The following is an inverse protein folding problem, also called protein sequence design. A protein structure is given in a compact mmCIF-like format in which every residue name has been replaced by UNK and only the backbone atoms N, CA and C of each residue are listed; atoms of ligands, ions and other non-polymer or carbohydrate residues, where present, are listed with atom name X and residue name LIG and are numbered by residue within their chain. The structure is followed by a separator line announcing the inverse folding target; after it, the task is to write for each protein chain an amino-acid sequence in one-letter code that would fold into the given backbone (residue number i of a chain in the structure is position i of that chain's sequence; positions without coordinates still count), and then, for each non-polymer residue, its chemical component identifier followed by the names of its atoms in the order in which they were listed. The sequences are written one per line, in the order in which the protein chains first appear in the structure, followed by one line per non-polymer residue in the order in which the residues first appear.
data_IF_844447124232
#
_entry.id   IF_844447124232
#
_cell.length_a   1.000
_cell.length_b   1.000
_cell.length_c   1.000
_cell.angle_alpha   90.00
_cell.angle_beta   90.00
_cell.angle_gamma   90.00
#
_symmetry.space_group_name_H-M   'P 1'
#
loop_
_entity.id
_entity.type
_entity.pdbx_description
1 polymer ?
#
# COMPACT_ATOMS: atom_id res chain seq x y z
N UNK A 1 14.54 19.39 -64.46
CA UNK A 1 13.49 20.46 -64.44
C UNK A 1 12.98 20.94 -63.01
N UNK A 2 14.12 21.52 -62.25
CA UNK A 2 13.77 22.81 -62.24
C UNK A 2 12.67 22.98 -60.97
N UNK A 3 12.90 23.36 -59.86
CA UNK A 3 12.38 24.41 -58.97
C UNK A 3 11.19 24.60 -58.41
N UNK A 4 10.61 24.63 -57.57
CA UNK A 4 10.60 25.88 -56.72
C UNK A 4 8.77 25.73 -55.79
N UNK A 5 9.07 26.75 -54.98
CA UNK A 5 9.25 27.67 -53.81
C UNK A 5 9.11 27.81 -52.24
N UNK A 6 9.69 28.46 -51.72
CA UNK A 6 9.24 29.08 -50.54
C UNK A 6 9.76 30.56 -50.66
N UNK A 7 8.31 31.28 -50.22
CA UNK A 7 8.49 32.25 -49.15
C UNK A 7 7.79 32.27 -47.99
N UNK A 8 8.14 32.62 -47.01
CA UNK A 8 8.70 33.97 -46.43
C UNK A 8 7.45 34.81 -45.40
N UNK A 9 7.61 34.43 -43.92
CA UNK A 9 7.53 35.85 -43.24
C UNK A 9 6.32 36.18 -42.65
N UNK A 10 5.86 36.37 -41.42
CA UNK A 10 5.70 37.36 -40.64
C UNK A 10 4.43 37.01 -39.49
N UNK A 11 4.75 37.69 -38.48
CA UNK A 11 3.76 38.29 -37.29
C UNK A 11 4.16 37.15 -36.45
N UNK A 12 4.21 37.21 -35.22
CA UNK A 12 3.53 36.94 -33.95
C UNK A 12 2.49 38.13 -33.48
N UNK A 13 1.89 37.91 -32.32
CA UNK A 13 2.23 38.16 -30.80
C UNK A 13 1.54 37.28 -29.75
N UNK A 14 2.51 37.38 -28.45
CA UNK A 14 2.17 36.68 -27.38
C UNK A 14 1.02 37.40 -26.67
N UNK A 15 0.48 36.92 -25.99
CA UNK A 15 -0.89 37.02 -24.82
C UNK A 15 -0.49 36.47 -23.35
N UNK A 16 0.22 37.90 -23.01
CA UNK A 16 0.25 37.57 -21.17
C UNK A 16 -1.03 37.85 -20.48
N UNK A 17 -1.80 36.99 -19.38
CA UNK A 17 -2.95 37.45 -18.52
C UNK A 17 -2.29 37.18 -17.38
N UNK A 18 -2.07 38.80 -16.57
CA UNK A 18 -1.99 39.25 -14.94
C UNK A 18 -2.85 39.15 -14.43
N UNK A 19 -2.49 38.73 -13.16
CA UNK A 19 -3.07 39.21 -11.74
C UNK A 19 -4.27 40.01 -11.41
N UNK A 20 -4.85 39.89 -10.91
CA UNK A 20 -6.22 40.89 -10.08
C UNK A 20 -5.49 40.85 -8.42
N UNK A 21 -5.19 41.38 -8.05
CA UNK A 21 -4.69 42.06 -6.60
C UNK A 21 -6.52 42.77 -6.38
N UNK A 22 -7.32 42.75 -5.29
CA UNK A 22 -7.71 43.82 -4.12
C UNK A 22 -7.62 43.26 -2.64
N UNK A 23 -6.87 44.22 -2.01
CA UNK A 23 -7.20 43.88 -0.62
C UNK A 23 -8.15 45.09 -0.12
N UNK A 24 -8.54 44.86 1.21
CA UNK A 24 -8.60 45.37 2.43
C UNK A 24 -10.32 45.43 3.18
N UNK A 25 -10.13 44.89 4.29
CA UNK A 25 -10.82 45.76 5.11
C UNK A 25 -10.80 44.91 6.50
N UNK A 26 -10.30 45.45 7.56
CA UNK A 26 -10.31 44.64 9.28
C UNK A 26 -10.89 45.70 10.18
N UNK A 27 -11.17 45.04 11.03
CA UNK A 27 -12.02 45.39 12.44
C UNK A 27 -13.50 45.64 12.28
N UNK A 28 -14.30 45.14 13.27
CA UNK A 28 -14.36 46.12 14.83
C UNK A 28 -14.93 44.89 15.80
N UNK A 29 -14.61 44.33 16.96
CA UNK A 29 -15.42 43.76 17.82
C UNK A 29 -16.00 44.60 18.51
N UNK A 30 -16.95 44.24 19.53
CA UNK A 30 -17.89 45.30 20.47
C UNK A 30 -18.47 44.25 21.41
N UNK A 31 -18.39 44.92 22.54
CA UNK A 31 -18.85 44.21 24.13
C UNK A 31 -20.08 43.31 24.61
N UNK A 32 -20.34 43.14 25.62
CA UNK A 32 -20.80 42.29 26.11
C UNK A 32 -21.51 43.52 27.94
N UNK A 33 -22.75 43.53 27.75
CA UNK A 33 -23.24 43.67 29.25
C UNK A 33 -25.22 44.23 28.98
N UNK A 34 -26.35 43.78 30.35
CA UNK A 34 -26.64 43.33 30.53
C UNK A 34 -27.97 43.37 31.55
N UNK A 35 -28.74 42.06 31.84
CA UNK A 35 -29.87 42.29 32.83
C UNK A 35 -31.16 43.14 32.87
N UNK A 36 -32.64 42.68 33.05
CA UNK A 36 -32.93 41.83 34.46
C UNK A 36 -33.79 40.50 34.09
N UNK A 37 -34.06 39.92 35.19
CA UNK A 37 -34.60 38.94 35.86
C UNK A 37 -35.57 39.89 36.49
N UNK A 38 -36.45 39.00 35.98
CA UNK A 38 -38.31 39.11 37.12
C UNK A 38 -38.56 37.87 37.48
N UNK A 39 -38.73 37.22 38.99
CA UNK A 39 -39.12 36.56 39.42
C UNK A 39 -40.75 36.27 39.24
N UNK A 40 -41.45 35.15 38.77
CA UNK A 40 -42.21 35.17 39.89
C UNK A 40 -42.94 33.21 39.57
N UNK A 41 -43.13 32.70 40.49
CA UNK A 41 -43.09 31.40 40.73
C UNK A 41 -44.73 30.38 40.10
N UNK A 42 -44.15 29.21 39.96
CA UNK A 42 -45.15 27.83 39.42
C UNK A 42 -45.87 27.85 38.51
N UNK A 43 -44.87 26.57 37.99
CA UNK A 43 -45.56 25.72 37.64
C UNK A 43 -44.71 24.21 37.55
N UNK A 44 -45.49 23.08 37.88
CA UNK A 44 -45.01 21.72 37.91
C UNK A 44 -44.10 21.30 37.48
N UNK A 45 -43.29 19.87 37.70
CA UNK A 45 -42.55 19.31 36.95
C UNK A 45 -42.87 18.12 36.04
N UNK A 46 -42.08 18.88 34.85
CA UNK A 46 -42.28 17.78 33.99
C UNK A 46 -41.55 16.42 33.91
N UNK A 47 -41.51 15.11 33.65
CA UNK A 47 -40.93 13.99 34.26
C UNK A 47 -40.02 14.11 33.32
N UNK A 48 -38.83 13.79 34.31
CA UNK A 48 -37.15 14.01 33.94
C UNK A 48 -36.92 12.69 33.03
N UNK A 49 -36.92 12.77 31.36
CA UNK A 49 -36.55 11.73 30.78
C UNK A 49 -35.08 11.50 31.85
N UNK A 50 -34.60 10.23 32.18
CA UNK A 50 -33.81 9.94 32.41
C UNK A 50 -32.45 9.25 31.33
N UNK A 51 -31.66 10.36 31.11
CA UNK A 51 -30.55 10.00 30.46
C UNK A 51 -29.88 8.97 30.47
N UNK A 52 -29.66 8.22 30.07
CA UNK A 52 -28.72 7.03 30.61
C UNK A 52 -27.11 7.49 30.57
N UNK A 53 -26.66 7.21 31.58
CA UNK A 53 -25.11 7.33 31.88
C UNK A 53 -24.70 7.13 30.41
N UNK A 54 -23.34 7.54 30.28
CA UNK A 54 -23.09 7.24 28.71
C UNK A 54 -22.16 5.91 29.11
N UNK A 55 -22.19 5.46 29.97
CA UNK A 55 -20.87 4.14 30.67
C UNK A 55 -21.24 2.72 30.21
N UNK A 56 -22.38 3.12 29.39
CA UNK A 56 -23.50 1.70 29.07
C UNK A 56 -23.25 1.11 27.45
N UNK A 57 -22.22 2.36 26.60
CA UNK A 57 -22.37 2.12 25.15
C UNK A 57 -21.08 1.18 24.82
N UNK A 58 -20.12 1.38 25.74
CA UNK A 58 -18.95 0.89 25.13
C UNK A 58 -18.74 -0.54 25.43
N UNK A 59 -19.70 -1.64 26.44
CA UNK A 59 -19.33 -2.67 26.67
C UNK A 59 -19.66 -3.98 25.70
N UNK A 60 -19.14 -4.18 24.30
CA UNK A 60 -19.30 -5.33 23.77
C UNK A 60 -18.62 -5.35 22.24
N UNK A 61 -17.87 -5.00 22.59
CA UNK A 61 -16.55 -5.04 20.98
C UNK A 61 -15.83 -6.21 21.42
N UNK A 62 -16.52 -7.41 20.99
CA UNK A 62 -15.95 -8.61 21.52
C UNK A 62 -14.66 -8.58 21.26
N UNK A 63 -13.22 -9.03 21.30
CA UNK A 63 -12.46 -9.33 21.25
C UNK A 63 -12.86 -10.89 20.21
N UNK A 64 -13.06 -10.26 18.90
CA UNK A 64 -12.58 -11.06 17.61
C UNK A 64 -11.62 -11.94 17.65
N UNK A 65 -11.00 -13.04 18.13
CA UNK A 65 -9.77 -13.54 17.49
C UNK A 65 -9.56 -13.52 16.14
N UNK A 66 -8.85 -13.14 15.61
CA UNK A 66 -8.87 -13.03 14.11
C UNK A 66 -8.41 -14.52 13.99
N UNK A 67 -8.87 -15.66 12.74
CA UNK A 67 -8.19 -16.77 12.91
C UNK A 67 -6.79 -16.66 12.10
N UNK A 68 -6.15 -17.37 11.91
CA UNK A 68 -4.44 -17.91 11.55
C UNK A 68 -4.77 -17.71 9.79
N UNK A 69 -3.93 -17.52 8.93
CA UNK A 69 -3.47 -17.87 7.67
C UNK A 69 -3.43 -19.32 7.98
N UNK A 70 -4.31 -20.46 6.71
CA UNK A 70 -3.84 -21.67 6.30
C UNK A 70 -2.46 -21.87 6.22
N UNK A 71 -1.48 -22.42 6.85
CA UNK A 71 -0.47 -22.85 6.21
C UNK A 71 -0.43 -23.50 4.88
N UNK A 72 -0.10 -23.10 4.23
CA UNK A 72 0.30 -24.56 2.37
C UNK A 72 1.74 -24.91 2.35
N UNK A 73 2.51 -24.84 3.81
CA UNK A 73 3.86 -24.87 3.00
C UNK A 73 4.02 -26.79 2.67
N UNK A 74 2.81 -27.35 3.13
CA UNK A 74 3.11 -29.06 2.90
C UNK A 74 2.95 -29.21 1.75
N UNK A 75 2.09 -28.26 0.97
CA UNK A 75 1.78 -28.66 -0.61
C UNK A 75 3.00 -27.19 -1.40
N UNK A 76 3.38 -26.70 -0.99
CA UNK A 76 4.21 -25.43 -2.32
C UNK A 76 4.76 -26.65 -3.49
N UNK A 77 4.94 -27.61 -3.60
CA UNK A 77 5.32 -28.76 -4.91
C UNK A 77 4.61 -28.84 -5.25
N UNK A 78 2.76 -28.92 -4.98
CA UNK A 78 1.73 -29.20 -5.69
C UNK A 78 1.11 -28.91 -5.88
N UNK A 79 1.48 -28.01 -7.35
CA UNK A 79 0.42 -27.20 -7.80
C UNK A 79 -0.75 -27.29 -7.97
N UNK A 80 -1.19 -28.44 -8.44
CA UNK A 80 -2.89 -28.43 -8.39
C UNK A 80 -3.37 -28.25 -6.77
N UNK A 81 -2.62 -28.51 -5.67
CA UNK A 81 -2.98 -28.31 -4.49
C UNK A 81 -3.04 -26.81 -4.12
N UNK A 82 -1.96 -26.29 -4.96
CA UNK A 82 -2.15 -24.75 -4.48
C UNK A 82 -2.92 -24.36 -4.99
N UNK A 83 -3.14 -24.19 -6.68
CA UNK A 83 -4.49 -23.74 -7.07
C UNK A 83 -5.61 -24.23 -6.76
N UNK A 84 -5.99 -25.63 -6.34
CA UNK A 84 -7.07 -25.36 -5.19
C UNK A 84 -7.48 -24.65 -4.21
N UNK A 85 -6.41 -24.06 -3.24
CA UNK A 85 -6.43 -24.01 -2.19
C UNK A 85 -6.29 -22.21 -2.15
N UNK A 86 -5.94 -21.68 -3.45
CA UNK A 86 -5.69 -20.34 -3.57
C UNK A 86 -6.65 -19.98 -4.11
N UNK A 87 -8.13 -20.39 -5.01
CA UNK A 87 -9.15 -20.63 -5.78
C UNK A 87 -9.71 -20.55 -4.55
N UNK A 88 -9.78 -21.56 -3.36
CA UNK A 88 -10.79 -21.85 -2.24
C UNK A 88 -10.83 -20.11 -1.51
N UNK A 89 -9.56 -19.88 -1.10
CA UNK A 89 -9.25 -18.53 -0.03
C UNK A 89 -8.80 -17.23 -0.70
N UNK A 90 -8.27 -17.28 -1.68
CA UNK A 90 -8.19 -16.08 -2.24
C UNK A 90 -6.53 -16.05 -2.15
N UNK A 91 -5.15 -16.53 -1.25
CA UNK A 91 -4.18 -15.96 -0.91
C UNK A 91 -3.61 -17.84 -0.99
N UNK A 92 -2.16 -17.43 -0.29
CA UNK A 92 -1.51 -18.65 0.13
C UNK A 92 -0.52 -17.93 1.30
N UNK A 93 -0.25 -19.31 2.06
CA UNK A 93 0.91 -18.70 3.80
C UNK A 93 1.72 -20.16 3.25
N UNK A 94 3.17 -19.30 3.20
CA UNK A 94 4.50 -20.15 3.08
C UNK A 94 5.08 -19.97 4.09
N UNK A 95 5.19 -20.83 5.19
CA UNK A 95 6.37 -20.66 6.32
C UNK A 95 7.52 -20.50 6.01
N UNK A 96 8.97 -20.32 6.24
CA UNK A 96 10.19 -20.98 6.04
C UNK A 96 10.60 -20.81 4.79
N UNK A 97 9.89 -20.16 3.91
CA UNK A 97 9.90 -20.51 2.31
C UNK A 97 10.71 -19.95 2.12
N UNK A 98 10.76 -18.79 1.80
CA UNK A 98 12.08 -17.80 1.34
C UNK A 98 13.28 -17.87 1.79
N UNK A 99 14.85 -17.61 0.92
CA UNK A 99 15.90 -17.61 1.26
C UNK A 99 16.18 -16.10 2.46
N UNK A 100 16.00 -16.72 3.62
CA UNK A 100 16.72 -15.95 4.22
C UNK A 100 17.84 -14.72 4.45
N UNK A 101 18.62 -14.99 4.15
CA UNK A 101 19.84 -14.25 3.59
C UNK A 101 19.61 -13.55 2.57
N UNK A 102 18.84 -13.59 1.51
CA UNK A 102 17.61 -12.54 0.53
C UNK A 102 17.06 -11.71 1.39
N UNK A 103 16.44 -11.97 1.88
CA UNK A 103 15.66 -11.16 2.90
C UNK A 103 16.78 -10.34 3.66
N UNK A 104 17.05 -10.96 4.24
CA UNK A 104 18.21 -9.94 5.21
C UNK A 104 19.03 -9.25 4.56
N UNK A 105 19.65 -9.45 3.22
CA UNK A 105 20.26 -8.30 2.34
C UNK A 105 19.81 -7.21 1.99
N UNK A 106 18.23 -7.36 1.83
CA UNK A 106 17.02 -5.95 1.35
C UNK A 106 17.02 -5.62 2.71
N UNK A 107 17.02 -5.88 4.08
CA UNK A 107 16.78 -5.42 5.01
C UNK A 107 18.02 -4.88 5.61
N UNK A 108 18.99 -5.19 5.36
CA UNK A 108 20.14 -3.99 6.04
C UNK A 108 20.05 -2.88 5.21
N UNK A 109 20.15 -3.10 3.63
CA UNK A 109 20.35 -2.04 2.65
C UNK A 109 19.43 -1.35 2.69
N UNK A 110 18.26 -1.66 2.90
CA UNK A 110 17.16 -0.53 3.41
C UNK A 110 17.26 0.20 4.82
N UNK A 111 17.97 -0.46 6.04
CA UNK A 111 18.18 -0.02 7.53
C UNK A 111 19.55 0.72 6.93
N UNK A 112 20.40 0.49 6.24
CA UNK A 112 21.00 1.66 5.81
C UNK A 112 21.12 3.10 5.35
N UNK A 113 19.75 2.99 4.38
CA UNK A 113 19.31 4.25 3.71
C UNK A 113 18.39 4.80 5.08
N UNK A 114 17.85 4.28 5.97
CA UNK A 114 17.12 4.71 6.88
C UNK A 114 17.52 5.44 8.01
N UNK A 115 18.65 4.61 8.34
CA UNK A 115 19.87 5.14 9.50
C UNK A 115 20.93 6.67 9.09
N UNK A 116 21.09 6.66 7.44
CA UNK A 116 21.69 7.58 7.25
C UNK A 116 20.63 8.84 7.22
N UNK A 117 19.36 8.85 7.11
CA UNK A 117 18.95 9.58 7.03
C UNK A 117 17.95 9.98 8.24
N UNK A 118 18.64 9.22 9.17
CA UNK A 118 18.41 8.95 10.64
C UNK A 118 16.47 8.78 11.63
N UNK A 119 15.63 8.54 10.18
CA UNK A 119 14.75 7.51 10.65
C UNK A 119 14.74 6.23 11.50
N UNK A 120 15.64 5.24 11.56
CA UNK A 120 16.44 4.72 12.69
C UNK A 120 17.42 5.05 13.11
N UNK A 121 17.34 4.69 14.65
CA UNK A 121 17.51 4.97 15.82
C UNK A 121 19.05 4.62 15.26
N UNK A 122 20.31 5.34 15.98
CA UNK A 122 21.80 4.59 15.33
C UNK A 122 22.04 3.45 16.86
N UNK A 123 22.72 2.38 16.23
CA UNK A 123 22.88 0.98 16.72
C UNK A 123 23.59 0.22 15.97
N UNK A 124 24.07 -0.55 17.14
CA UNK A 124 25.42 -1.78 16.85
C UNK A 124 24.43 -2.80 15.83
N UNK A 125 23.71 -3.69 15.53
CA UNK A 125 22.69 -4.26 14.97
C UNK A 125 22.67 -4.09 13.48
N UNK A 126 23.08 -4.53 12.77
CA UNK A 126 22.50 -4.32 11.38
C UNK A 126 21.04 -4.56 11.00
N UNK A 127 20.53 -5.20 11.32
CA UNK A 127 19.12 -5.52 11.51
C UNK A 127 18.19 -4.75 12.47
N UNK A 128 18.56 -3.79 13.07
CA UNK A 128 18.00 -3.22 14.41
C UNK A 128 16.69 -2.32 13.75
N UNK A 129 15.58 -2.29 13.85
CA UNK A 129 14.68 -1.47 13.24
C UNK A 129 13.64 -0.24 14.50
N UNK A 130 14.94 -0.23 15.88
CA UNK A 130 14.40 0.78 16.92
C UNK A 130 14.32 2.47 16.27
N UNK A 131 14.00 2.94 16.76
CA UNK A 131 13.24 4.00 16.30
C UNK A 131 12.48 4.70 17.28
N UNK A 132 12.90 6.49 17.30
CA UNK A 132 12.87 7.14 18.20
C UNK A 132 12.34 8.70 17.31
N UNK A 133 11.78 8.18 16.28
CA UNK A 133 11.57 9.18 14.71
C UNK A 133 10.18 9.45 14.83
N UNK A 134 9.72 10.57 14.36
CA UNK A 134 8.48 10.94 14.40
C UNK A 134 7.93 10.42 13.51
N UNK A 135 6.34 9.80 13.07
CA UNK A 135 6.26 8.85 11.95
C UNK A 135 6.34 9.72 10.65
N UNK A 136 6.69 9.11 9.34
CA UNK A 136 6.67 10.16 8.11
C UNK A 136 5.73 9.06 7.20
N UNK A 137 4.97 9.71 6.28
CA UNK A 137 4.03 8.11 5.53
C UNK A 137 3.81 8.79 3.90
N UNK A 138 3.97 8.11 3.23
CA UNK A 138 3.43 8.27 1.96
C UNK A 138 2.98 9.29 1.24
N UNK A 139 3.43 10.10 0.93
CA UNK A 139 2.87 11.52 0.08
C UNK A 139 3.21 12.71 0.61
N UNK A 140 4.29 12.75 2.25
CA UNK A 140 4.57 13.84 2.27
C UNK A 140 6.23 14.27 1.95
N UNK A 141 6.59 15.43 1.98
CA UNK A 141 7.62 15.86 1.15
C UNK A 141 8.64 15.31 1.25
N UNK A 142 9.30 15.07 3.25
CA UNK A 142 9.74 14.35 3.81
C UNK A 142 10.13 12.76 3.56
N UNK A 143 8.98 12.23 3.01
CA UNK A 143 8.70 10.56 3.00
C UNK A 143 9.90 10.47 1.14
N UNK A 144 8.75 11.06 0.75
CA UNK A 144 9.65 10.63 -1.08
C UNK A 144 11.12 10.45 -1.49
N UNK A 145 12.23 11.83 -1.24
CA UNK A 145 13.38 11.34 -1.13
C UNK A 145 13.82 9.82 -0.40
N UNK A 146 13.52 10.05 0.93
CA UNK A 146 13.80 8.44 1.33
C UNK A 146 13.51 7.31 0.66
N UNK A 147 12.40 7.54 -0.08
CA UNK A 147 12.07 6.19 -0.60
C UNK A 147 12.14 6.24 -2.00
N UNK A 148 12.86 7.11 -2.65
CA UNK A 148 13.40 7.10 -3.70
C UNK A 148 15.06 6.57 -3.92
N UNK A 149 15.76 6.63 -2.82
CA UNK A 149 16.52 6.30 -1.97
C UNK A 149 17.14 4.83 -2.07
N UNK A 150 15.22 4.68 -1.60
CA UNK A 150 14.79 3.03 -1.25
C UNK A 150 15.00 1.94 -2.77
N UNK A 151 14.43 2.63 -3.40
CA UNK A 151 13.98 2.25 -4.68
C UNK A 151 14.83 2.31 -5.55
N UNK A 152 16.58 2.83 -5.62
CA UNK A 152 17.53 2.47 -6.27
C UNK A 152 18.41 1.29 -5.60
N UNK A 153 18.14 0.55 -4.48
CA UNK A 153 18.69 -0.50 -3.60
C UNK A 153 18.45 -1.84 -4.55
N UNK A 154 19.72 -2.32 -5.37
CA UNK A 154 19.46 -3.15 -6.25
C UNK A 154 18.65 -4.97 -5.29
N UNK A 155 19.58 -4.80 -4.29
CA UNK A 155 18.81 -6.14 -3.02
C UNK A 155 17.20 -5.82 -2.90
N UNK A 156 16.47 -4.80 -2.97
CA UNK A 156 15.41 -4.96 -2.98
C UNK A 156 14.48 -5.30 -3.98
N UNK A 157 15.38 -5.14 -5.54
CA UNK A 157 14.33 -5.47 -6.44
C UNK A 157 14.74 -7.23 -6.89
N UNK A 158 15.96 -7.29 -6.89
CA UNK A 158 16.47 -8.80 -6.77
C UNK A 158 15.99 -9.87 -6.31
N UNK A 159 15.36 -9.15 -4.97
CA UNK A 159 14.69 -10.37 -4.08
C UNK A 159 13.19 -10.64 -4.82
N UNK A 160 12.31 -9.83 -5.45
CA UNK A 160 11.50 -10.07 -5.93
C UNK A 160 11.97 -11.32 -7.56
N UNK A 161 12.97 -11.61 -7.73
CA UNK A 161 13.43 -12.85 -8.96
C UNK A 161 13.67 -14.27 -8.11
N UNK A 162 13.95 -14.20 -6.66
CA UNK A 162 13.97 -15.42 -5.81
C UNK A 162 12.98 -16.13 -6.65
N UNK A 163 13.57 -17.82 -6.74
CA UNK A 163 13.21 -18.86 -7.42
C UNK A 163 12.35 -19.54 -6.75
N UNK A 164 12.36 -19.50 -5.03
CA UNK A 164 11.21 -19.95 -4.11
C UNK A 164 9.55 -18.99 -4.67
N UNK A 165 9.74 -17.63 -4.88
CA UNK A 165 8.25 -16.45 -5.02
C UNK A 165 8.71 -17.24 -6.55
N UNK A 166 9.09 -17.44 -7.41
CA UNK A 166 8.66 -17.59 -8.61
C UNK A 166 8.77 -19.23 -9.06
N UNK A 167 8.76 -19.90 -8.22
CA UNK A 167 7.90 -22.20 -8.02
C UNK A 167 6.43 -21.51 -7.92
N UNK A 168 5.76 -20.84 -6.76
CA UNK A 168 4.82 -21.28 -6.50
C UNK A 168 3.67 -19.88 -7.69
N UNK A 169 4.25 -18.82 -7.91
CA UNK A 169 3.90 -17.94 -8.84
C UNK A 169 3.60 -19.04 -10.38
N UNK A 170 4.64 -19.97 -10.49
CA UNK A 170 5.08 -20.76 -11.40
C UNK A 170 3.77 -21.32 -11.92
N UNK A 171 3.26 -22.44 -10.34
CA UNK A 171 1.99 -23.10 -10.24
C UNK A 171 0.93 -21.86 -10.70
N UNK A 172 1.04 -21.53 -10.22
CA UNK A 172 -0.43 -20.57 -10.00
C UNK A 172 -0.71 -19.97 -11.74
N UNK A 173 -0.15 -19.44 -12.52
CA UNK A 173 0.20 -18.64 -13.73
C UNK A 173 0.70 -19.70 -14.63
N UNK A 174 1.77 -20.48 -14.91
CA UNK A 174 1.97 -21.03 -16.03
C UNK A 174 3.90 -20.81 -15.75
N UNK A 175 4.25 -20.77 -17.14
CA UNK A 175 5.74 -20.86 -16.79
C UNK A 175 6.08 -19.06 -17.26
N UNK A 176 5.36 -18.84 -17.89
CA UNK A 176 5.84 -17.39 -18.64
C UNK A 176 4.90 -16.30 -18.11
N UNK A 177 5.76 -15.89 -17.00
CA UNK A 177 5.64 -15.18 -15.87
C UNK A 177 6.00 -13.83 -16.52
N UNK A 178 5.63 -12.70 -16.20
CA UNK A 178 6.00 -11.21 -15.83
C UNK A 178 6.49 -11.06 -14.10
N UNK A 179 7.28 -10.48 -14.27
CA UNK A 179 7.25 -9.34 -12.65
C UNK A 179 6.75 -8.27 -13.17
N UNK A 180 5.77 -7.55 -12.55
CA UNK A 180 6.07 -5.95 -12.95
C UNK A 180 6.63 -5.69 -12.16
N UNK A 181 7.59 -4.64 -12.96
CA UNK A 181 9.05 -4.12 -12.12
C UNK A 181 8.47 -2.99 -11.58
N UNK A 182 7.24 -2.53 -11.03
CA UNK A 182 6.93 -1.31 -10.02
C UNK A 182 6.75 -1.80 -8.89
N UNK A 183 7.74 -2.09 -8.09
CA UNK A 183 7.58 -2.91 -6.72
C UNK A 183 8.01 -1.94 -5.47
N UNK A 184 7.09 -2.77 -4.91
CA UNK A 184 6.72 -1.83 -3.22
C UNK A 184 7.82 -1.75 -1.82
N UNK A 185 8.04 -0.85 -1.35
CA UNK A 185 8.76 -1.27 -0.43
C UNK A 185 7.76 -0.26 0.98
N UNK A 186 7.52 -1.13 2.75
CA UNK A 186 7.05 -0.35 3.08
C UNK A 186 7.78 -0.41 4.27
N UNK A 187 7.66 0.87 5.22
CA UNK A 187 8.10 1.21 6.04
C UNK A 187 6.92 1.70 7.10
N UNK A 188 6.87 0.86 8.01
CA UNK A 188 5.69 1.45 8.91
C UNK A 188 6.17 1.76 10.12
N UNK A 189 6.20 3.18 10.72
CA UNK A 189 6.57 3.71 11.94
C UNK A 189 5.53 2.79 12.51
N UNK A 190 6.17 3.02 14.08
CA UNK A 190 5.44 2.20 15.36
C UNK A 190 4.17 3.47 15.96
N UNK A 191 4.32 4.80 15.27
CA UNK A 191 3.13 5.61 16.03
C UNK A 191 2.80 6.13 14.41
N UNK A 192 1.54 6.88 14.66
CA UNK A 192 0.42 6.84 13.26
C UNK A 192 -0.73 5.61 12.92
N UNK A 193 -1.62 5.26 13.70
CA UNK A 193 -2.28 4.14 13.62
C UNK A 193 -3.00 3.99 12.39
N UNK A 194 -3.91 5.87 11.89
CA UNK A 194 -4.75 5.86 11.05
C UNK A 194 -4.28 5.99 9.78
N UNK A 195 -2.99 5.79 9.56
CA UNK A 195 -2.36 5.97 7.92
C UNK A 195 -1.98 4.32 7.63
N UNK A 196 -2.41 3.78 8.13
CA UNK A 196 -2.41 2.33 7.89
C UNK A 196 -3.43 1.74 6.09
N UNK A 197 -2.50 1.28 5.59
CA UNK A 197 -3.24 0.69 3.90
C UNK A 197 -4.72 0.58 4.66
N UNK A 198 -5.82 1.03 3.77
CA UNK A 198 -7.46 0.80 4.28
C UNK A 198 -7.45 -0.72 3.35
N UNK A 199 -8.40 -1.46 3.95
CA UNK A 199 -9.14 -2.50 3.14
C UNK A 199 -9.41 -2.35 1.67
N UNK A 200 -8.64 -3.01 0.93
CA UNK A 200 -8.66 -2.44 -0.26
C UNK A 200 -8.70 -3.81 -1.22
N UNK A 201 -8.58 -4.07 -2.52
CA UNK A 201 -8.24 -4.54 -3.45
C UNK A 201 -7.23 -4.28 -4.93
N UNK A 202 -5.81 -4.76 -4.67
CA UNK A 202 -4.90 -4.18 -5.44
C UNK A 202 -5.55 -3.89 -7.04
N UNK A 203 -6.34 -4.88 -7.65
CA UNK A 203 -6.65 -4.29 -8.83
C UNK A 203 -6.90 -2.96 -9.19
N UNK A 204 -7.76 -2.27 -8.59
CA UNK A 204 -7.87 -1.06 -8.58
C UNK A 204 -6.99 -0.16 -8.69
N UNK A 205 -5.76 -0.04 -8.16
CA UNK A 205 -4.42 0.23 -8.57
C UNK A 205 -3.55 0.16 -9.47
N UNK A 206 -3.78 -1.63 -9.94
CA UNK A 206 -2.62 -2.05 -10.89
C UNK A 206 -3.06 -2.21 -12.32
N UNK A 207 -4.25 -2.77 -12.37
CA UNK A 207 -5.32 -3.00 -13.68
C UNK A 207 -4.63 -3.87 -14.23
N UNK A 208 -5.09 -3.48 -16.05
CA UNK A 208 -4.38 -4.87 -16.83
C UNK A 208 -5.41 -5.54 -16.75
N UNK A 209 -5.21 -7.21 -16.19
CA UNK A 209 -5.65 -8.52 -15.79
C UNK A 209 -5.88 -8.14 -14.41
N UNK A 210 -6.92 -9.46 -14.46
CA UNK A 210 -7.45 -9.62 -12.70
C UNK A 210 -6.51 -10.72 -12.22
N UNK A 211 -6.11 -11.22 -13.20
CA UNK A 211 -5.15 -12.10 -12.75
C UNK A 211 -3.56 -11.92 -12.06
N UNK A 212 -3.67 -10.81 -11.55
CA UNK A 212 -1.99 -10.43 -10.50
C UNK A 212 -2.20 -11.40 -9.39
N UNK A 213 -1.00 -11.99 -8.77
CA UNK A 213 -0.76 -12.33 -7.72
C UNK A 213 0.15 -11.20 -7.19
N UNK A 214 -0.16 -10.84 -5.78
CA UNK A 214 0.86 -10.09 -5.14
C UNK A 214 1.70 -11.34 -3.98
N UNK A 215 3.00 -11.46 -4.18
CA UNK A 215 3.47 -11.52 -2.84
C UNK A 215 4.19 -10.63 -2.44
N UNK A 216 3.42 -10.79 -0.68
CA UNK A 216 4.02 -9.66 0.04
C UNK A 216 4.63 -10.36 1.40
N UNK A 217 5.94 -10.08 1.88
CA UNK A 217 6.79 -10.96 2.83
C UNK A 217 7.53 -9.49 4.14
N UNK A 218 7.45 -9.89 4.95
CA UNK A 218 8.06 -8.93 5.76
C UNK A 218 9.53 -8.95 5.64
N UNK A 219 10.25 -8.08 5.72
CA UNK A 219 11.76 -8.20 5.83
C UNK A 219 12.60 -8.36 7.22
N UNK A 220 12.13 -9.77 7.48
CA UNK A 220 12.13 -9.79 8.87
C UNK A 220 11.26 -10.35 9.49
N UNK A 221 11.68 -10.94 11.04
CA UNK A 221 10.29 -11.18 12.01
C UNK A 221 9.50 -10.12 12.28
N UNK A 222 8.13 -10.56 11.65
CA UNK A 222 6.90 -9.25 11.81
C UNK A 222 5.86 -10.25 13.12
N UNK A 223 5.74 -10.37 14.07
CA UNK A 223 5.02 -10.31 15.08
C UNK A 223 3.80 -9.63 15.05
N UNK A 224 2.91 -10.20 16.15
CA UNK A 224 1.11 -9.35 15.79
C UNK A 224 1.64 -7.99 16.56
N UNK A 225 2.45 -7.80 17.63
CA UNK A 225 2.78 -6.34 17.39
C UNK A 225 3.39 -5.21 16.54
N UNK A 226 4.00 -5.94 15.40
CA UNK A 226 4.79 -5.05 14.48
C UNK A 226 3.53 -4.99 12.94
N UNK A 227 2.14 -5.65 13.36
CA UNK A 227 1.66 -5.42 12.58
C UNK A 227 1.42 -6.46 11.69
N UNK A 228 1.50 -6.36 10.14
CA UNK A 228 1.13 -7.29 9.21
C UNK A 228 0.19 -7.13 8.26
N UNK A 229 -0.21 -7.79 7.68
CA UNK A 229 -1.46 -7.99 6.89
C UNK A 229 -2.54 -8.84 7.05
N UNK A 230 -3.50 -8.26 6.87
CA UNK A 230 -5.06 -9.19 7.16
C UNK A 230 -5.88 -9.71 5.74
N UNK A 231 -6.13 -10.59 5.55
CA UNK A 231 -7.22 -10.53 4.44
C UNK A 231 -8.26 -11.63 4.58
N UNK A 232 -9.43 -11.12 3.74
CA UNK A 232 -10.83 -11.16 4.44
C UNK A 232 -10.76 -12.50 3.10
N UNK A 233 -10.33 -14.02 3.70
CA UNK A 233 -10.82 -14.97 3.06
C UNK A 233 -11.74 -15.42 2.15
N UNK A 234 -11.21 -15.89 0.90
CA UNK A 234 -12.13 -15.65 -0.34
C UNK A 234 -12.87 -14.80 -1.33
N UNK A 235 -12.49 -13.50 -0.53
CA UNK A 235 -13.30 -12.32 -1.02
C UNK A 235 -13.23 -12.07 -2.62
N UNK A 236 -12.06 -12.80 -3.15
CA UNK A 236 -11.62 -12.37 -4.85
C UNK A 236 -12.85 -12.96 -5.73
N UNK A 237 -13.14 -13.89 -4.87
CA UNK A 237 -14.67 -14.43 -5.36
C UNK A 237 -15.91 -13.18 -6.01
N UNK A 238 -15.78 -11.94 -5.12
CA UNK A 238 -16.92 -10.91 -5.41
C UNK A 238 -16.46 -10.03 -5.81
N UNK A 239 -15.56 -10.36 -7.10
CA UNK A 239 -15.38 -9.04 -8.44
C UNK A 239 -14.71 -7.88 -7.66
N UNK A 240 -14.87 -7.00 -8.75
CA UNK A 240 -14.36 -5.88 -7.80
C UNK A 240 -15.48 -4.93 -7.17
N UNK A 241 -14.85 -4.30 -5.76
CA UNK A 241 -15.85 -4.17 -4.82
C UNK A 241 -15.94 -2.25 -5.30
N UNK A 242 -17.48 -2.27 -4.99
CA UNK A 242 -17.58 -0.11 -4.97
C UNK A 242 -16.17 0.26 -3.77
N UNK A 243 -15.61 1.62 -4.21
CA UNK A 243 -14.41 2.09 -3.52
C UNK A 243 -14.98 3.68 -2.70
N UNK A 244 -14.24 4.06 -2.05
CA UNK A 244 -14.63 5.34 -1.12
C UNK A 244 -13.58 5.77 -1.15
N UNK A 245 -13.68 7.18 -0.78
CA UNK A 245 -11.58 7.86 -0.81
C UNK A 245 -11.58 7.50 1.02
N UNK A 246 -10.17 7.64 1.10
CA UNK A 246 -9.55 7.39 2.48
C UNK A 246 -8.35 7.70 2.86
N UNK A 247 -7.98 7.54 4.07
CA UNK A 247 -6.75 8.30 4.04
C UNK A 247 -5.84 6.46 3.96
N UNK A 248 -4.41 6.46 4.36
CA UNK A 248 -3.28 5.63 4.10
C UNK A 248 -2.81 5.38 2.77
N UNK A 249 -2.11 4.65 2.50
CA UNK A 249 -1.32 4.02 0.97
C UNK A 249 -2.77 3.40 0.19
N UNK A 250 -2.61 4.18 -1.43
CA UNK A 250 -3.63 3.76 -2.62
C UNK A 250 -4.60 4.99 -2.43
N UNK A 251 -4.70 5.45 -1.41
CA UNK A 251 -6.34 6.71 -1.07
C UNK A 251 -7.29 5.96 -1.13
N UNK A 252 -7.54 4.77 -1.09
CA UNK A 252 -8.98 4.05 -1.56
C UNK A 252 -9.16 2.87 -0.50
N UNK A 253 -10.60 2.48 0.10
CA UNK A 253 -10.93 2.03 0.30
C UNK A 253 -11.96 0.90 -0.11
N UNK A 254 -12.19 -0.41 -0.15
CA UNK A 254 -12.95 -1.50 -0.64
C UNK A 254 -14.25 -1.88 0.27
N UNK A 255 -15.41 -1.68 -0.40
CA UNK A 255 -16.79 -1.65 0.20
C UNK A 255 -17.36 -3.31 0.60
N UNK A 256 -16.71 -4.08 1.53
CA UNK A 256 -16.48 -5.28 1.66
C UNK A 256 -17.98 -5.55 2.64
N UNK A 257 -18.66 -5.22 3.48
CA UNK A 257 -19.64 -5.19 4.54
C UNK A 257 -20.87 -6.04 4.03
N UNK A 258 -20.96 -6.15 2.57
CA UNK A 258 -22.26 -7.19 2.01
C UNK A 258 -21.58 -8.02 2.09
N UNK A 259 -20.80 -8.74 1.78
CA UNK A 259 -19.67 -9.85 1.00
C UNK A 259 -19.58 -11.07 2.23
N UNK A 260 -19.40 -10.73 2.79
CA UNK A 260 -19.28 -11.33 4.75
C UNK A 260 -18.02 -12.03 4.37
N UNK A 261 -17.58 -12.90 4.84
CA UNK A 261 -16.25 -13.70 5.10
C UNK A 261 -15.65 -13.61 6.40
N UNK A 262 -14.67 -14.28 6.36
CA UNK A 262 -13.04 -14.42 7.93
C UNK A 262 -12.52 -13.13 7.50
N UNK A 263 -11.93 -12.87 8.20
CA UNK A 263 -10.36 -12.19 8.63
C UNK A 263 -9.75 -12.70 8.93
N UNK A 264 -8.71 -13.16 8.15
CA UNK A 264 -7.15 -13.96 8.76
C UNK A 264 -5.80 -13.51 8.63
N UNK A 265 -5.07 -13.36 9.67
CA UNK A 265 -3.43 -13.39 10.14
C UNK A 265 -2.70 -14.10 10.43
N UNK A 266 -1.81 -13.90 10.42
CA UNK A 266 -0.78 -14.32 10.95
C UNK A 266 0.10 -13.68 11.85
N UNK A 267 0.86 -14.51 13.14
CA UNK A 267 2.42 -13.48 12.48
C UNK A 267 3.42 -13.74 11.64
N UNK A 268 4.50 -13.19 11.30
CA UNK A 268 5.36 -13.43 10.54
C UNK A 268 6.66 -13.89 10.91
N UNK A 269 7.72 -15.26 10.85
CA UNK A 269 8.80 -15.42 10.92
C UNK A 269 9.41 -14.89 9.97
N UNK A 270 10.92 -14.92 10.18
CA UNK A 270 11.79 -14.34 8.51
C UNK A 270 12.09 -15.26 7.60
N UNK A 271 11.75 -15.45 6.44
CA UNK A 271 11.34 -16.15 5.31
C UNK A 271 9.99 -16.41 5.42
N UNK A 272 8.97 -16.24 6.10
CA UNK A 272 7.50 -16.64 5.74
C UNK A 272 7.01 -15.76 4.17
N UNK A 273 6.31 -16.35 3.68
CA UNK A 273 5.21 -15.23 2.52
C UNK A 273 3.72 -15.44 2.72
N UNK A 274 3.20 -14.39 2.06
CA UNK A 274 2.06 -14.47 1.77
C UNK A 274 1.44 -14.10 0.47
N UNK A 275 0.91 -14.96 -0.07
CA UNK A 275 0.56 -14.53 -1.72
C UNK A 275 -0.87 -14.26 -1.68
N UNK A 276 -1.27 -13.60 -2.49
CA UNK A 276 -2.73 -13.24 -2.72
C UNK A 276 -3.19 -12.58 -4.05
N UNK A 277 -4.29 -13.01 -4.65
CA UNK A 277 -5.18 -12.78 -5.94
C UNK A 277 -5.45 -11.03 -5.98
N UNK A 278 -5.46 -10.44 -6.81
CA UNK A 278 -5.62 -8.93 -7.14
C UNK A 278 -7.16 -8.28 -6.41
N UNK A 279 -7.81 -9.41 -6.64
CA UNK A 279 -9.25 -9.29 -5.96
C UNK A 279 -9.35 -9.71 -4.75
N UNK A 280 -8.27 -10.32 -4.02
CA UNK A 280 -8.44 -10.25 -2.50
C UNK A 280 -8.18 -9.18 -1.73
N UNK A 281 -9.68 -8.93 -1.03
CA UNK A 281 -9.42 -7.77 -0.04
C UNK A 281 -9.15 -7.73 0.88
N UNK A 282 -7.69 -6.93 1.50
CA UNK A 282 -6.63 -6.81 2.35
C UNK A 282 -5.85 -5.64 2.81
N UNK A 283 -5.56 -5.60 4.06
CA UNK A 283 -5.19 -4.77 4.84
C UNK A 283 -4.25 -4.68 5.44
N UNK A 284 -3.42 -3.02 5.91
CA UNK A 284 -2.32 -3.18 6.49
C UNK A 284 -2.63 -3.27 7.79
N UNK A 285 -2.28 -4.01 8.96
CA UNK A 285 -2.59 -4.25 10.39
C UNK A 285 -1.72 -3.21 11.11
N UNK A 286 -1.79 -2.11 11.90
CA UNK A 286 -1.25 -1.35 12.73
C UNK A 286 0.17 -1.92 13.34
N UNK A 287 1.63 -0.88 13.52
CA UNK A 287 2.43 -1.28 14.04
C UNK A 287 2.22 -0.89 15.26
N UNK A 288 1.86 -1.53 16.68
CA UNK A 288 1.97 -1.32 18.00
C UNK A 288 3.23 -1.74 18.47
N UNK A 289 4.08 -2.05 18.53
CA UNK A 289 5.27 -2.27 18.83
C UNK A 289 5.96 -0.89 19.94
N UNK A 290 5.42 0.27 19.58
CA UNK A 290 5.75 1.18 20.50
C UNK A 290 7.45 1.79 19.84
N UNK A 291 8.17 0.91 19.25
CA UNK A 291 9.26 1.31 19.21
C UNK A 291 10.10 0.99 17.58
N UNK A 292 9.40 0.20 17.12
CA UNK A 292 10.30 -0.46 15.95
C UNK A 292 9.33 0.22 14.24
N UNK A 293 10.59 0.00 13.45
CA UNK A 293 10.13 0.38 12.08
C UNK A 293 9.29 -1.25 11.36
N UNK A 294 8.60 -1.63 11.22
CA UNK A 294 7.77 -2.44 10.03
C UNK A 294 8.33 -2.29 9.10
N UNK A 295 9.13 -3.13 8.43
CA UNK A 295 10.05 -3.57 6.96
C UNK A 295 9.27 -4.51 5.89
N UNK A 296 8.59 -4.25 4.93
CA UNK A 296 8.24 -5.10 4.29
C UNK A 296 8.27 -5.18 2.55
N UNK A 297 8.34 -5.72 1.99
CA UNK A 297 7.69 -5.94 0.43
C UNK A 297 6.64 -6.43 -0.45
N UNK A 298 6.27 -5.75 -1.75
CA UNK A 298 4.91 -6.16 -2.19
C UNK A 298 5.70 -6.27 -3.90
N UNK A 299 5.49 -7.30 -4.08
CA UNK A 299 5.78 -7.85 -5.37
C UNK A 299 4.79 -8.56 -6.03
N UNK A 300 4.88 -8.26 -7.89
CA UNK A 300 3.75 -8.48 -8.47
C UNK A 300 3.60 -9.14 -9.23
N UNK A 301 2.34 -10.32 -9.92
CA UNK A 301 3.21 -11.31 -10.97
C UNK A 301 1.80 -11.20 -12.06
N UNK A 302 1.59 -11.47 -12.91
CA UNK A 302 1.07 -11.81 -13.73
C UNK A 302 1.56 -12.50 -15.06
N UNK A 303 0.99 -13.61 -16.04
CA UNK A 303 1.09 -13.75 -17.37
C UNK A 303 1.32 -12.72 -18.00
N UNK A 304 2.71 -12.94 -18.95
CA UNK A 304 3.04 -12.33 -19.60
C UNK A 304 2.44 -11.77 -20.88
N UNK A 305 1.52 -12.45 -21.64
CA UNK A 305 0.58 -12.92 -22.29
C UNK A 305 -0.38 -11.86 -22.27
N UNK A 306 -0.86 -11.60 -20.42
CA UNK A 306 -1.95 -10.90 -20.36
C UNK A 306 -1.90 -9.44 -20.40
N UNK A 307 -3.06 -8.35 -20.37
CA UNK A 307 -2.61 -6.95 -20.48
C UNK A 307 -2.24 -6.70 -19.27
N UNK A 308 -0.97 -5.72 -19.26
CA UNK A 308 -0.49 -4.83 -17.80
C UNK A 308 -0.38 -3.25 -17.83
N UNK A 309 -0.75 -3.33 -17.17
CA UNK A 309 -1.06 -1.14 -17.12
C UNK A 309 0.46 -0.61 -17.49
N UNK A 310 0.13 0.25 -18.36
CA UNK A 310 1.37 1.00 -18.38
C UNK A 310 1.92 1.52 -17.40
N UNK A 311 1.69 2.18 -16.13
CA UNK A 311 2.14 2.91 -15.32
C UNK A 311 2.96 1.82 -14.37
N UNK A 312 2.66 0.30 -14.26
CA UNK A 312 2.98 -0.64 -13.45
C UNK A 312 4.82 -1.06 -14.44
N UNK A 313 4.68 -0.60 -15.53
CA UNK A 313 6.00 -0.71 -16.13
C UNK A 313 7.46 0.36 -16.10
N UNK A 314 7.08 1.49 -15.48
CA UNK A 314 7.30 2.76 -14.93
C UNK A 314 7.60 2.48 -13.32
N UNK A 315 8.89 2.83 -12.56
CA UNK A 315 9.11 3.17 -11.41
C UNK A 315 8.13 3.53 -10.33
N UNK A 316 7.83 3.40 -9.30
CA UNK A 316 6.76 3.46 -8.30
C UNK A 316 6.70 4.71 -8.31
N UNK A 317 5.39 5.25 -8.26
CA UNK A 317 5.19 6.84 -8.15
C UNK A 317 5.81 7.76 -8.90
N UNK A 318 6.45 7.18 -9.90
CA UNK A 318 7.02 7.97 -11.04
C UNK A 318 7.79 9.22 -11.04
N UNK A 319 8.58 9.38 -9.88
CA UNK A 319 9.13 10.18 -9.78
C UNK A 319 10.86 10.08 -10.34
N UNK A 320 11.42 8.73 -10.63
CA UNK A 320 12.62 8.57 -10.90
C UNK A 320 12.68 7.70 -12.30
N UNK A 321 13.58 7.70 -12.86
CA UNK A 321 13.93 6.62 -14.47
C UNK A 321 14.09 6.00 -14.19
N UNK A 322 14.63 4.50 -14.72
CA UNK A 322 14.98 3.18 -14.63
C UNK A 322 16.36 3.24 -14.94
N UNK A 323 16.96 4.28 -15.81
CA UNK A 323 18.17 4.73 -15.26
C UNK A 323 19.22 5.16 -14.65
N UNK A 324 17.97 6.02 -13.66
CA UNK A 324 18.38 6.64 -11.71
C UNK A 324 18.48 5.51 -11.21
N UNK A 325 17.26 4.82 -11.28
CA UNK A 325 17.19 3.59 -10.57
C UNK A 325 18.32 2.29 -9.99
N UNK A 326 19.07 1.98 -11.65
CA UNK A 326 20.23 1.17 -12.35
C UNK A 326 21.43 1.67 -11.98
N UNK A 327 21.29 3.29 -11.88
CA UNK A 327 22.97 3.56 -11.89
C UNK A 327 23.88 2.96 -10.75
N UNK A 328 23.70 2.74 -9.81
CA UNK A 328 24.65 2.61 -9.28
C UNK A 328 24.58 1.01 -8.80
N UNK A 329 23.72 0.02 -9.52
CA UNK A 329 23.47 -1.44 -9.43
C UNK A 329 24.88 -2.09 -9.84
N UNK A 330 25.18 -3.33 -9.34
CA UNK A 330 26.15 -3.86 -9.75
C UNK A 330 26.14 -5.50 -10.66
N UNK A 331 25.20 -5.37 -10.91
CA UNK A 331 24.92 -6.16 -12.10
C UNK A 331 23.39 -5.99 -12.82
N UNK A 332 23.71 -6.77 -13.90
CA UNK A 332 22.43 -6.00 -15.44
C UNK A 332 21.58 -7.23 -15.73
N UNK A 333 21.72 -8.07 -14.46
CA UNK A 333 20.95 -9.51 -14.87
C UNK A 333 19.73 -8.92 -14.72
N UNK A 334 19.12 -8.48 -13.83
CA UNK A 334 17.15 -8.27 -13.96
C UNK A 334 17.01 -6.62 -14.03
N UNK A 335 18.18 -6.17 -14.80
CA UNK A 335 17.54 -4.65 -15.83
C UNK A 335 16.77 -5.11 -16.79
N UNK A 336 15.85 -3.77 -16.53
CA UNK A 336 14.64 -4.05 -17.62
C UNK A 336 14.39 -5.65 -18.29
N UNK A 337 14.23 -6.47 -17.14
CA UNK A 337 13.67 -7.76 -17.10
C UNK A 337 12.09 -8.33 -18.04
N UNK A 338 11.63 -7.15 -17.91
CA UNK A 338 10.36 -7.29 -18.49
C UNK A 338 10.50 -7.40 -19.88
N UNK A 339 11.47 -6.58 -20.66
CA UNK A 339 11.79 -6.08 -22.17
C UNK A 339 11.68 -7.24 -22.95
N UNK A 340 12.41 -8.23 -22.67
CA UNK A 340 12.04 -9.91 -23.26
C UNK A 340 11.16 -10.68 -23.66
N UNK A 341 9.86 -9.85 -23.21
CA UNK A 341 8.75 -10.13 -23.73
C UNK A 341 7.70 -9.16 -24.75
N UNK A 342 7.12 -9.64 -25.37
CA UNK A 342 5.94 -9.14 -26.21
C UNK A 342 4.94 -8.58 -25.18
N UNK A 343 4.76 -7.81 -24.31
CA UNK A 343 3.84 -7.15 -23.62
C UNK A 343 2.76 -6.32 -24.27
N UNK A 344 1.61 -6.45 -24.04
CA UNK A 344 0.37 -5.85 -24.26
C UNK A 344 0.21 -4.47 -23.34
N UNK A 345 0.49 -3.17 -23.30
CA UNK A 345 0.11 -2.17 -22.43
C UNK A 345 -1.05 -1.62 -22.46
N UNK A 346 -1.64 -1.68 -21.48
CA UNK A 346 -3.24 -0.90 -21.85
C UNK A 346 -3.13 0.88 -20.54
N UNK A 347 -3.68 1.45 -21.07
CA UNK A 347 -3.95 2.87 -19.95
C UNK A 347 -4.33 2.65 -18.71
N UNK A 348 -4.35 3.23 -17.74
CA UNK A 348 -5.06 3.16 -16.39
C UNK A 348 -6.14 3.81 -16.62
N UNK A 349 -7.35 2.73 -16.28
CA UNK A 349 -8.95 3.49 -16.49
C UNK A 349 -9.27 4.27 -14.93
N UNK A 350 -9.00 5.36 -14.53
CA UNK A 350 -9.75 6.02 -13.64
C UNK A 350 -10.83 5.48 -12.63
N UNK A 351 -10.74 4.81 -11.61
CA UNK A 351 -11.69 4.43 -10.33
C UNK A 351 -12.55 5.19 -9.78
N UNK A 352 -13.66 5.49 -10.38
CA UNK A 352 -15.18 6.45 -9.82
C UNK A 352 -15.16 6.02 -8.26
N UNK A 353 -14.75 7.08 -7.07
CA UNK A 353 -14.97 6.65 -5.42
C UNK A 353 -16.53 6.86 -5.45
N UNK A 354 -17.39 5.89 -4.84
CA UNK A 354 -18.67 6.22 -4.93
C UNK A 354 -19.04 7.39 -3.11
N UNK A 355 -19.19 8.15 -3.09
CA UNK A 355 -19.74 9.23 -2.38
C UNK A 355 -20.00 8.19 -1.21
N UNK A 356 -19.90 8.57 0.30
CA UNK A 356 -20.16 7.61 1.33
C UNK A 356 -21.67 8.33 1.77
N UNK A 357 -22.71 7.36 1.95
CA UNK A 357 -24.14 7.98 2.43
C UNK A 357 -23.79 7.77 3.85
N UNK A 358 -23.68 8.78 4.36
CA UNK A 358 -23.11 9.20 5.65
C UNK A 358 -24.51 8.75 6.77
#
# INVERSE_FOLDING_TARGET
MFLRFHPGCCCRPCSSWSAFSHSILSATACVTLPIPIRTSSNLSPLPVCRTESPSRIFSQRKNRTVNPFVDSSDIKDDGKALRQQADRDGYLFLRNFVDKEAILQARRDIITVLREVGWIDAGHDPYGTETSHPPHVSGEPEFSPVYDMVQGLESFHTLAHDRALLSVISHLLGSDVLLQPSNIARFIFPTNLEQTTPAHQDFVHIQGTPDVWTAWLPLGDCPHSMGGLSVLSGSHKHGILPVSRSLGAGGLRAHFEKIGGEWVSSPFENGDILFFHSHTVHKGLPNLSGDRIRLSVDYRYQRASDPVMDLVLTPHQGRLSWEEIYKDWKSKEFQYHWEKYELIPVEKVPVQPVEEMG
#
